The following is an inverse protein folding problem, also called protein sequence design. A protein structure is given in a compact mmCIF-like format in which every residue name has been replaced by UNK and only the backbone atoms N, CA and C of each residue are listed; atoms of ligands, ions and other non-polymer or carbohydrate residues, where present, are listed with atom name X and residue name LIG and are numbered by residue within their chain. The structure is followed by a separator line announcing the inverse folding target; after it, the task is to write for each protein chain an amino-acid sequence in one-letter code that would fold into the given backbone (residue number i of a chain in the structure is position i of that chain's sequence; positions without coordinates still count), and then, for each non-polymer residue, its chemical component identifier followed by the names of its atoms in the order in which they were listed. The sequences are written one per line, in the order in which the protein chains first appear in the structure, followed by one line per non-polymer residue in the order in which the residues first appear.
data_IF_422245213110
#
_entry.id   IF_422245213110
#
_cell.length_a   1.000
_cell.length_b   1.000
_cell.length_c   1.000
_cell.angle_alpha   90.00
_cell.angle_beta   90.00
_cell.angle_gamma   90.00
#
_symmetry.space_group_name_H-M   'P 1'
#
loop_
_entity.id
_entity.type
_entity.pdbx_description
1 polymer ?
#
# COMPACT_ATOMS: atom_id res chain seq x y z
N UNK A 1 -2.28 22.87 1.35
CA UNK A 1 -1.84 21.72 1.31
C UNK A 1 -2.93 21.00 2.21
N UNK A 2 -3.72 20.19 1.61
CA UNK A 2 -4.56 19.10 2.45
C UNK A 2 -3.57 18.31 2.21
N UNK A 3 -3.36 17.32 3.25
CA UNK A 3 -3.45 15.89 3.65
C UNK A 3 -4.78 15.54 3.32
N UNK A 4 -4.56 14.53 2.25
CA UNK A 4 -6.08 13.68 2.09
C UNK A 4 -6.03 12.25 2.66
N UNK A 5 -6.72 12.03 4.25
CA UNK A 5 -6.37 11.34 5.11
C UNK A 5 -7.15 9.90 4.35
N UNK A 6 -6.42 8.60 4.19
CA UNK A 6 -7.45 7.51 3.93
C UNK A 6 -9.03 7.31 4.65
N UNK A 7 -9.66 7.24 4.12
CA UNK A 7 -11.05 7.27 4.14
C UNK A 7 -11.15 5.46 4.77
N UNK A 8 -11.56 5.09 5.96
CA UNK A 8 -11.47 3.72 6.66
C UNK A 8 -12.52 3.02 5.87
N UNK A 9 -12.18 2.18 5.32
CA UNK A 9 -13.76 1.27 4.70
C UNK A 9 -12.94 -0.04 5.68
N UNK A 10 -12.93 -0.32 6.95
CA UNK A 10 -13.08 -1.43 7.56
C UNK A 10 -14.40 -1.19 8.85
N UNK A 11 -15.30 -1.90 8.57
CA UNK A 11 -16.19 -2.67 9.77
C UNK A 11 -15.62 -2.84 11.22
N UNK A 12 -16.28 -1.97 12.23
CA UNK A 12 -15.96 -2.17 13.78
C UNK A 12 -15.93 -3.37 14.60
N UNK A 13 -15.40 -4.26 13.87
CA UNK A 13 -15.23 -5.61 14.81
C UNK A 13 -14.18 -5.47 15.65
N UNK A 14 -14.06 -5.04 17.01
CA UNK A 14 -13.49 -4.84 17.82
C UNK A 14 -12.20 -6.41 18.43
N UNK A 15 -11.13 -5.59 18.56
CA UNK A 15 -10.31 -6.26 19.12
C UNK A 15 -8.93 -6.89 18.20
N UNK A 16 -8.99 -7.15 16.61
CA UNK A 16 -7.55 -7.34 16.21
C UNK A 16 -6.84 -5.96 15.79
N UNK A 17 -5.30 -5.88 15.94
CA UNK A 17 -4.87 -5.17 15.50
C UNK A 17 -5.08 -3.96 13.84
N UNK A 18 -5.82 -3.30 14.16
CA UNK A 18 -6.33 -2.63 12.86
C UNK A 18 -5.33 -1.88 12.02
N UNK A 19 -4.93 -2.44 11.03
CA UNK A 19 -3.24 -2.64 10.19
C UNK A 19 -4.44 -2.02 8.77
N UNK A 20 -3.45 -0.76 7.48
CA UNK A 20 -4.18 -0.45 6.88
C UNK A 20 -2.95 -1.21 5.54
N UNK A 21 -2.97 -1.52 4.57
CA UNK A 21 -2.45 -1.38 3.22
C UNK A 21 -2.39 0.09 2.58
N UNK A 22 -1.24 0.15 2.47
CA UNK A 22 -1.45 1.47 1.13
C UNK A 22 -1.14 0.68 -0.22
N UNK A 23 -1.35 1.07 -0.96
CA UNK A 23 -0.59 1.16 -2.42
C UNK A 23 -0.82 2.44 -3.03
N UNK A 24 0.19 2.68 -3.28
CA UNK A 24 1.04 4.05 -4.26
C UNK A 24 1.01 3.64 -5.73
N UNK A 25 0.64 4.18 -6.70
CA UNK A 25 0.79 4.28 -7.88
C UNK A 25 1.26 5.15 -8.86
N UNK A 26 2.48 6.00 -8.98
CA UNK A 26 3.07 6.74 -9.70
C UNK A 26 3.69 6.11 -11.00
N UNK A 27 3.72 7.04 -12.01
CA UNK A 27 4.37 6.96 -13.58
C UNK A 27 5.70 6.75 -13.16
N UNK A 28 6.70 6.43 -11.98
CA UNK A 28 8.18 6.27 -12.27
C UNK A 28 8.27 5.00 -11.11
N UNK A 29 7.41 4.80 -9.68
CA UNK A 29 7.37 4.63 -8.61
C UNK A 29 6.01 3.62 -8.16
N UNK A 30 6.18 2.77 -8.27
CA UNK A 30 5.36 1.84 -6.95
C UNK A 30 5.63 1.74 -5.58
N UNK A 31 4.68 1.87 -4.65
CA UNK A 31 5.36 1.40 -3.50
C UNK A 31 3.89 0.83 -2.96
N UNK A 32 4.33 0.10 -1.58
CA UNK A 32 3.38 -0.87 -0.77
C UNK A 32 4.06 -0.53 0.48
N UNK A 33 2.67 -0.33 1.56
CA UNK A 33 3.19 -0.25 2.97
C UNK A 33 2.12 -0.59 3.92
N UNK A 34 2.63 -1.22 5.42
CA UNK A 34 1.16 -1.23 6.59
C UNK A 34 1.90 -0.41 7.23
N UNK A 35 0.33 0.45 7.71
CA UNK A 35 0.18 0.89 9.20
C UNK A 35 -0.62 0.60 9.68
N UNK A 36 0.01 0.56 11.26
CA UNK A 36 -0.56 0.58 12.28
C UNK A 36 -1.84 1.75 12.64
N UNK A 37 -2.71 1.40 13.53
CA UNK A 37 -3.63 2.36 14.06
C UNK A 37 -2.93 3.92 14.66
N UNK A 38 -1.78 3.59 15.61
CA UNK A 38 -1.28 4.80 15.61
C UNK A 38 -0.27 5.82 14.16
N UNK A 39 -0.18 5.18 13.35
CA UNK A 39 0.38 5.73 12.06
C UNK A 39 1.84 5.43 12.00
N UNK A 40 2.01 3.97 12.78
CA UNK A 40 3.72 3.40 12.31
C UNK A 40 3.62 2.94 10.82
N UNK A 41 4.58 2.98 10.43
CA UNK A 41 4.98 2.05 9.29
C UNK A 41 5.35 0.79 9.83
N UNK A 42 4.46 -0.44 10.00
CA UNK A 42 4.91 -1.86 9.97
C UNK A 42 6.27 -2.28 9.28
N UNK A 43 5.79 -2.09 7.72
CA UNK A 43 6.17 -2.55 6.33
C UNK A 43 6.20 -1.56 5.39
N UNK A 44 6.93 -1.41 4.37
CA UNK A 44 7.51 -0.41 3.41
C UNK A 44 8.25 -1.04 2.13
N UNK A 45 7.86 -0.91 1.13
CA UNK A 45 8.68 -1.25 -0.45
C UNK A 45 8.45 -0.16 -1.28
N UNK A 46 9.20 -0.28 -2.26
CA UNK A 46 9.07 0.50 -3.64
C UNK A 46 9.88 -0.16 -4.32
N UNK A 47 9.25 -0.09 -5.62
CA UNK A 47 9.90 -0.21 -6.99
C UNK A 47 9.76 0.24 -8.03
N UNK A 48 10.36 0.22 -9.22
CA UNK A 48 10.08 0.85 -10.64
C UNK A 48 8.74 0.78 -11.01
N UNK A 49 8.16 1.43 -11.47
CA UNK A 49 7.08 1.15 -12.04
C UNK A 49 7.24 0.35 -13.45
N UNK A 50 8.25 0.57 -14.27
CA UNK A 50 8.57 0.66 -16.02
C UNK A 50 7.11 0.35 -16.97
N UNK A 51 7.15 1.88 -16.56
CA UNK A 51 5.95 2.17 -17.34
C UNK A 51 5.60 1.86 -18.65
N UNK A 52 6.83 1.70 -19.68
CA UNK A 52 7.14 1.44 -21.03
C UNK A 52 6.50 0.02 -20.92
N UNK A 53 6.50 -0.86 -19.77
CA UNK A 53 5.85 -2.62 -20.28
C UNK A 53 4.49 -2.65 -19.81
N UNK A 54 3.55 -1.10 -19.77
CA UNK A 54 2.27 -1.24 -19.99
C UNK A 54 1.29 -1.45 -18.84
N UNK A 55 0.47 -0.63 -18.13
CA UNK A 55 -0.12 -0.65 -17.04
C UNK A 55 -0.85 -2.04 -16.34
N UNK A 56 -1.05 -3.41 -17.44
CA UNK A 56 -1.02 -4.74 -16.07
C UNK A 56 0.51 -4.83 -15.74
N UNK A 57 1.44 -4.65 -16.50
CA UNK A 57 2.80 -5.48 -15.78
C UNK A 57 2.82 -4.56 -14.47
N UNK A 58 2.55 -3.10 -14.54
CA UNK A 58 2.89 -2.31 -13.21
C UNK A 58 1.78 -2.63 -11.84
N UNK A 59 0.30 -3.25 -12.70
CA UNK A 59 -0.11 -3.33 -11.47
C UNK A 59 0.00 -4.93 -10.96
N UNK A 60 0.41 -5.74 -11.68
CA UNK A 60 0.70 -7.26 -11.25
C UNK A 60 1.71 -6.70 -10.04
N UNK A 61 2.89 -5.72 -10.47
CA UNK A 61 3.90 -5.30 -9.85
C UNK A 61 3.42 -4.84 -8.24
N UNK A 62 2.48 -4.06 -8.42
CA UNK A 62 2.36 -3.09 -7.20
C UNK A 62 1.31 -4.37 -6.47
N UNK A 63 0.39 -4.98 -6.62
CA UNK A 63 -0.23 -6.12 -6.40
C UNK A 63 0.60 -7.30 -5.39
N UNK A 64 1.99 -7.55 -6.18
CA UNK A 64 2.82 -8.29 -5.67
C UNK A 64 3.99 -7.75 -4.12
N UNK A 65 4.26 -6.22 -4.40
CA UNK A 65 4.43 -5.73 -3.31
C UNK A 65 3.23 -5.46 -2.39
N UNK A 66 2.23 -4.99 -2.22
CA UNK A 66 1.40 -5.30 -1.13
C UNK A 66 1.24 -6.61 -0.60
N UNK A 67 1.24 -7.97 -1.02
CA UNK A 67 1.35 -9.09 -0.75
C UNK A 67 2.70 -9.13 0.26
N UNK A 68 3.78 -9.07 -0.46
CA UNK A 68 5.05 -9.14 0.62
C UNK A 68 5.24 -8.69 1.65
N UNK A 69 4.49 -7.29 1.27
CA UNK A 69 4.22 -6.14 2.94
C UNK A 69 3.18 -6.62 3.83
N UNK A 70 2.80 -7.43 3.57
CA UNK A 70 1.75 -7.74 4.44
C UNK A 70 2.05 -9.30 5.00
N UNK A 71 3.28 -9.88 4.92
CA UNK A 71 3.57 -11.49 4.74
C UNK A 71 4.47 -11.32 5.87
N UNK A 72 5.45 -10.07 5.57
CA UNK A 72 6.66 -9.60 6.72
C UNK A 72 6.08 -9.23 8.24
#
# INVERSE_FOLDING_TARGET
MALSTAQSAVGSDGSAAAYVLGLDIGGTKLAAGVVDRAGRVESFAVASTFADEGAERGLERLFELGRTEVAE
#
